data_IF_636170388908
#
_entry.id   IF_636170388908
#
_cell.length_a   1.000
_cell.length_b   1.000
_cell.length_c   1.000
_cell.angle_alpha   90.00
_cell.angle_beta   90.00
_cell.angle_gamma   90.00
#
_symmetry.space_group_name_H-M   'P 1'
#
loop_
_entity.id
_entity.type
_entity.pdbx_description
1 polymer ?
#
# COMPACT_ATOMS: atom_id res chain seq x y z
N UNK A 1 -6.18 -2.29 4.71
CA UNK A 1 -5.37 -2.85 5.13
C UNK A 1 -5.63 -2.87 6.60
N UNK A 2 -5.86 -1.21 7.54
CA UNK A 2 -6.08 -2.23 8.98
C UNK A 2 -7.28 -3.15 9.11
N UNK A 3 -8.75 -3.53 8.65
CA UNK A 3 -9.21 -4.75 8.43
C UNK A 3 -8.81 -5.83 8.47
N UNK A 4 -8.01 -6.00 7.12
CA UNK A 4 -7.20 -7.05 7.18
C UNK A 4 -5.84 -8.08 8.09
N UNK A 5 -5.70 -6.74 8.76
CA UNK A 5 -4.62 -7.29 9.69
C UNK A 5 -5.60 -6.99 11.05
N UNK A 6 -6.38 -6.88 11.30
CA UNK A 6 -7.11 -7.50 12.51
C UNK A 6 -8.22 -8.75 12.32
N UNK A 7 -8.03 -9.47 11.29
CA UNK A 7 -7.99 -10.72 10.84
C UNK A 7 -7.48 -11.59 11.76
N UNK A 8 -6.11 -11.07 11.91
CA UNK A 8 -5.24 -11.73 12.78
C UNK A 8 -5.12 -11.25 14.47
N UNK A 9 -4.45 -11.82 15.67
CA UNK A 9 -4.67 -12.12 16.40
C UNK A 9 -3.64 -10.96 17.24
N UNK A 10 -2.74 -10.46 15.77
CA UNK A 10 -1.95 -9.23 17.16
C UNK A 10 -2.90 -7.92 17.11
N UNK A 11 -2.01 -6.74 17.49
CA UNK A 11 -2.88 -5.91 17.71
C UNK A 11 -1.81 -5.09 16.72
N UNK A 12 -2.68 -3.90 16.51
CA UNK A 12 -2.77 -3.43 15.23
C UNK A 12 -2.73 -1.68 15.71
N UNK A 13 -1.15 -1.47 15.83
CA UNK A 13 -0.95 0.33 15.76
C UNK A 13 -1.31 0.70 14.71
N UNK A 14 -2.40 1.84 14.93
CA UNK A 14 -2.49 2.95 13.55
C UNK A 14 -2.21 4.26 14.14
N UNK A 15 -1.87 4.76 13.25
CA UNK A 15 -1.67 6.22 13.40
C UNK A 15 -2.62 7.33 13.02
N UNK A 16 -3.55 8.18 13.79
CA UNK A 16 -5.13 9.02 13.48
C UNK A 16 -4.43 10.21 13.52
N UNK A 17 -4.28 10.59 12.36
CA UNK A 17 -4.32 12.45 12.42
C UNK A 17 -5.21 13.10 13.36
N UNK A 18 -6.26 12.88 13.69
CA UNK A 18 -7.63 13.17 14.04
C UNK A 18 -8.30 12.56 15.55
N UNK A 19 -7.81 13.41 16.38
CA UNK A 19 -8.91 12.78 17.87
C UNK A 19 -10.25 12.31 17.66
N UNK A 20 -11.33 13.28 16.79
CA UNK A 20 -12.28 13.38 16.54
C UNK A 20 -12.53 12.05 16.18
N UNK A 21 -11.66 11.27 14.97
CA UNK A 21 -11.86 10.15 14.24
C UNK A 21 -11.46 9.09 15.30
N UNK A 22 -10.52 8.82 16.11
CA UNK A 22 -10.21 7.83 17.23
C UNK A 22 -11.57 8.22 18.49
N UNK A 23 -12.05 8.81 19.02
CA UNK A 23 -13.52 8.97 18.91
C UNK A 23 -14.26 8.03 18.81
N UNK A 24 -14.70 8.55 17.49
CA UNK A 24 -15.75 8.03 16.65
C UNK A 24 -15.80 6.69 16.45
N UNK A 25 -14.36 5.93 15.70
CA UNK A 25 -13.71 4.85 15.71
C UNK A 25 -14.41 3.81 16.86
N UNK A 26 -13.52 4.59 18.18
CA UNK A 26 -13.82 3.47 19.70
C UNK A 26 -15.09 3.66 20.09
N UNK A 27 -15.99 4.69 19.46
CA UNK A 27 -17.53 4.42 20.04
C UNK A 27 -18.68 3.37 18.92
N UNK A 28 -18.07 3.67 17.75
CA UNK A 28 -18.88 3.53 16.51
C UNK A 28 -18.68 2.11 15.57
N UNK A 29 -17.10 1.85 16.46
CA UNK A 29 -16.41 0.90 15.41
C UNK A 29 -16.28 0.90 13.78
N UNK A 30 -16.29 1.79 13.49
CA UNK A 30 -15.87 2.17 11.64
C UNK A 30 -15.73 3.60 11.12
N UNK A 31 -14.46 3.65 10.54
CA UNK A 31 -13.62 4.99 10.44
C UNK A 31 -14.71 5.78 9.42
N UNK A 32 -15.29 7.09 9.93
CA UNK A 32 -16.04 8.29 9.10
C UNK A 32 -15.96 8.74 7.87
N UNK A 33 -14.42 8.46 7.14
CA UNK A 33 -14.18 8.97 6.12
C UNK A 33 -13.92 8.33 5.33
N UNK A 34 -13.69 6.75 5.64
CA UNK A 34 -13.38 5.76 4.39
C UNK A 34 -13.79 4.42 4.63
N UNK A 35 -14.55 3.43 4.05
CA UNK A 35 -15.47 2.31 4.06
C UNK A 35 -15.93 2.28 5.39
N UNK A 36 -17.03 3.48 5.15
CA UNK A 36 -17.81 3.51 6.86
C UNK A 36 -18.66 2.29 7.28
N UNK A 37 -19.20 1.32 6.06
CA UNK A 37 -19.83 0.39 6.57
C UNK A 37 -18.83 -0.70 6.92
N UNK A 38 -17.68 -0.50 7.32
CA UNK A 38 -16.29 -1.73 7.81
C UNK A 38 -16.43 -1.96 9.17
N UNK A 39 -16.69 -2.78 10.02
CA UNK A 39 -16.48 -2.96 11.34
C UNK A 39 -15.35 -2.94 11.58
N UNK A 40 -14.87 -2.52 12.55
CA UNK A 40 -13.06 -2.15 12.96
C UNK A 40 -13.60 -3.44 14.13
N UNK A 41 -12.43 -4.50 14.57
CA UNK A 41 -12.45 -4.62 15.76
C UNK A 41 -11.45 -3.97 16.77
N UNK A 42 -11.71 -3.05 17.71
CA UNK A 42 -11.71 -2.20 18.37
C UNK A 42 -10.73 -2.82 19.69
N UNK A 43 -10.64 -4.41 19.90
CA UNK A 43 -9.84 -5.01 20.80
C UNK A 43 -8.69 -5.15 20.16
N UNK A 44 -8.08 -5.21 18.53
CA UNK A 44 -6.80 -5.07 18.28
C UNK A 44 -6.33 -4.33 17.83
N UNK A 45 -6.95 -2.81 17.88
CA UNK A 45 -6.55 -1.64 17.76
C UNK A 45 -6.02 -0.88 18.48
N UNK A 46 -4.83 -0.57 18.55
CA UNK A 46 -4.47 0.96 19.42
C UNK A 46 -4.10 1.75 18.23
N UNK A 47 -4.91 2.98 18.92
CA UNK A 47 -5.12 4.09 18.07
C UNK A 47 -3.93 5.26 18.88
N UNK A 48 -3.13 6.21 18.30
CA UNK A 48 -2.14 7.39 18.46
C UNK A 48 -2.78 8.48 17.48
N UNK A 49 -2.76 9.93 18.00
CA UNK A 49 -2.78 11.00 17.33
C UNK A 49 -1.31 11.26 17.07
N UNK A 50 0.07 10.45 17.47
CA UNK A 50 0.94 10.37 17.90
C UNK A 50 1.77 9.91 17.00
N UNK A 51 2.23 9.95 15.57
CA UNK A 51 3.20 9.10 14.80
C UNK A 51 4.24 8.53 15.00
N UNK A 52 5.06 9.47 16.08
CA UNK A 52 6.15 8.75 17.17
C UNK A 52 5.97 7.65 18.13
N UNK A 53 4.91 7.85 18.79
CA UNK A 53 4.25 6.57 19.75
C UNK A 53 4.23 5.00 18.74
N UNK A 54 3.31 5.41 17.44
CA UNK A 54 3.10 4.40 17.00
C UNK A 54 4.37 3.38 16.02
N UNK A 55 5.39 4.17 15.50
CA UNK A 55 6.85 3.99 15.11
C UNK A 55 7.54 3.37 15.81
N UNK A 56 7.75 3.72 17.52
CA UNK A 56 8.31 3.46 17.81
C UNK A 56 8.53 1.89 18.74
N UNK A 57 6.96 1.51 18.92
CA UNK A 57 6.49 0.34 19.37
C UNK A 57 6.44 -0.64 17.90
N UNK A 58 6.71 -0.22 17.16
CA UNK A 58 6.77 -0.81 15.79
C UNK A 58 7.14 -1.33 15.01
N UNK A 59 7.88 -2.91 14.77
CA UNK A 59 8.86 -3.29 14.14
C UNK A 59 8.70 -3.23 12.72
N UNK A 60 7.31 -3.61 12.27
CA UNK A 60 6.79 -3.26 10.91
C UNK A 60 6.21 -2.07 10.71
N UNK A 61 6.69 -0.93 10.09
CA UNK A 61 5.85 -0.12 9.49
C UNK A 61 5.11 0.12 8.13
N UNK A 62 3.56 0.09 8.15
CA UNK A 62 3.26 0.08 6.69
C UNK A 62 2.68 1.09 6.61
N UNK A 63 3.59 1.73 5.21
CA UNK A 63 2.81 3.45 5.29
C UNK A 63 1.45 3.10 3.94
N UNK A 64 0.26 3.79 3.97
CA UNK A 64 -0.72 3.48 3.00
C UNK A 64 -1.53 5.15 3.04
N UNK A 65 -0.38 6.01 2.86
CA UNK A 65 -1.24 7.51 2.42
C UNK A 65 -0.39 8.00 0.86
N UNK A 66 -1.24 8.73 0.68
CA UNK A 66 -0.85 9.09 -0.95
C UNK A 66 0.35 9.69 -1.05
N UNK A 67 1.16 9.62 -2.25
CA UNK A 67 2.53 9.81 -2.30
C UNK A 67 3.00 11.29 -1.85
N UNK A 68 2.34 12.31 -2.66
CA UNK A 68 2.16 13.77 -2.31
C UNK A 68 2.25 13.97 -1.06
N UNK A 69 1.86 13.05 0.23
CA UNK A 69 1.47 13.58 1.48
C UNK A 69 3.21 13.04 2.29
N UNK A 70 3.60 11.65 1.74
CA UNK A 70 4.86 11.00 2.34
C UNK A 70 5.67 11.72 3.03
N UNK A 71 6.48 12.54 2.09
CA UNK A 71 7.41 13.86 2.49
C UNK A 71 7.19 14.69 3.85
N UNK A 72 6.08 15.36 3.59
CA UNK A 72 5.49 16.01 5.02
C UNK A 72 5.50 15.13 6.04
N UNK A 73 4.68 14.05 6.09
CA UNK A 73 4.61 13.76 7.04
C UNK A 73 5.70 12.78 7.82
N UNK A 74 6.88 12.58 7.26
CA UNK A 74 8.08 12.20 7.73
C UNK A 74 9.01 12.76 8.26
N UNK A 75 8.22 14.17 7.67
CA UNK A 75 9.42 15.12 8.26
C UNK A 75 8.58 15.60 9.80
N UNK A 76 7.72 15.06 10.57
CA UNK A 76 7.44 14.51 11.91
C UNK A 76 7.51 13.76 12.34
N UNK A 77 8.23 12.57 11.63
CA UNK A 77 8.57 11.43 12.85
C UNK A 77 10.37 11.60 13.05
N UNK A 78 10.42 11.90 14.29
CA UNK A 78 11.81 11.61 14.43
C UNK A 78 12.23 10.28 15.39
N UNK A 79 11.35 9.39 15.56
CA UNK A 79 11.74 8.06 15.62
C UNK A 79 12.21 7.59 14.51
N UNK A 80 14.12 7.03 14.90
CA UNK A 80 14.93 6.33 13.57
C UNK A 80 14.09 4.91 12.90
N UNK A 81 13.76 5.15 11.70
CA UNK A 81 13.33 3.84 11.53
C UNK A 81 13.95 3.06 9.78
N UNK A 82 15.41 3.04 10.15
CA UNK A 82 16.60 2.99 9.38
C UNK A 82 16.70 1.58 9.88
N UNK A 83 16.25 0.82 11.25
CA UNK A 83 16.36 -0.49 11.11
C UNK A 83 15.14 -1.07 11.44
N UNK A 84 14.09 -0.22 10.61
CA UNK A 84 12.57 -0.81 10.50
C UNK A 84 11.91 -1.39 9.55
N UNK A 85 11.53 -2.69 9.35
CA UNK A 85 10.69 -2.97 8.07
C UNK A 85 9.85 -2.14 7.41
N UNK A 86 10.05 -1.60 6.67
CA UNK A 86 8.48 -0.54 6.03
C UNK A 86 7.67 -1.50 5.29
N UNK A 87 6.80 -1.26 4.92
CA UNK A 87 5.74 -1.97 3.93
C UNK A 87 5.00 -0.75 3.25
N UNK A 88 5.27 -0.34 2.21
CA UNK A 88 4.68 0.44 0.99
C UNK A 88 3.81 -0.22 0.22
N UNK A 89 2.24 0.89 0.99
CA UNK A 89 1.26 0.70 -0.37
C UNK A 89 0.81 1.75 -0.93
N UNK A 90 1.98 2.42 -0.66
CA UNK A 90 1.94 3.82 -1.96
C UNK A 90 2.04 3.71 -3.44
N UNK A 91 1.64 4.27 -4.08
CA UNK A 91 1.24 4.00 -5.23
C UNK A 91 1.88 5.77 -6.00
N UNK A 92 2.74 5.76 -6.64
CA UNK A 92 3.22 7.05 -7.35
C UNK A 92 4.69 7.53 -6.98
N UNK A 93 5.01 8.55 -7.38
CA UNK A 93 6.30 9.13 -6.72
C UNK A 93 6.33 9.97 -5.60
N UNK A 94 7.06 10.13 -4.75
CA UNK A 94 7.11 11.08 -3.94
C UNK A 94 7.64 12.74 -4.57
N UNK A 95 6.90 13.65 -4.99
CA UNK A 95 7.15 14.50 -5.93
C UNK A 95 8.33 15.28 -5.76
N UNK A 96 8.65 15.76 -4.19
CA UNK A 96 9.49 16.53 -3.77
C UNK A 96 11.18 16.03 -4.09
N UNK A 97 11.08 14.34 -4.52
CA UNK A 97 12.40 14.04 -4.82
C UNK A 97 12.39 13.39 -6.14
N UNK A 98 11.15 12.86 -6.86
CA UNK A 98 11.26 12.64 -7.94
C UNK A 98 11.55 11.01 -8.23
N UNK A 99 11.23 10.39 -6.68
CA UNK A 99 11.82 9.11 -6.59
C UNK A 99 10.44 8.12 -6.31
N UNK A 100 10.24 6.91 -6.12
CA UNK A 100 9.70 5.73 -5.92
C UNK A 100 9.67 5.45 -4.80
N UNK A 101 8.44 5.11 -3.79
CA UNK A 101 8.37 5.35 -2.41
C UNK A 101 9.90 4.23 -1.50
N UNK A 102 10.16 3.20 -2.35
CA UNK A 102 10.83 2.76 -2.00
C UNK A 102 12.40 2.86 -2.05
N UNK A 103 12.58 3.95 -3.14
CA UNK A 103 13.94 4.59 -3.17
C UNK A 103 14.34 5.27 -2.11
N UNK A 104 13.09 6.27 -1.81
CA UNK A 104 12.99 7.61 -0.52
C UNK A 104 13.46 6.74 0.46
N UNK A 105 12.69 6.05 0.95
CA UNK A 105 12.61 5.29 2.41
C UNK A 105 14.12 4.91 2.38
N UNK A 106 14.83 4.25 1.51
CA UNK A 106 16.56 4.00 1.66
C UNK A 106 17.37 5.66 1.34
N UNK A 107 16.71 6.41 0.36
CA UNK A 107 17.75 7.42 0.15
C UNK A 107 17.67 8.47 1.11
N UNK A 108 16.21 8.44 1.92
CA UNK A 108 16.49 9.74 2.50
C UNK A 108 16.06 9.43 4.34
N UNK A 109 15.69 7.69 4.30
CA UNK A 109 15.42 7.71 5.74
C UNK A 109 16.23 6.38 6.06
N UNK A 110 17.37 6.12 5.09
CA UNK A 110 18.56 4.97 5.55
C UNK A 110 18.12 3.53 5.45
N UNK A 111 16.78 3.15 5.33
CA UNK A 111 16.35 2.11 5.19
C UNK A 111 16.89 0.97 4.39
N UNK A 112 17.73 0.01 4.82
CA UNK A 112 18.15 -0.98 3.56
C UNK A 112 16.74 -1.38 2.74
N UNK A 113 17.48 -1.67 1.11
CA UNK A 113 16.65 -2.04 0.29
C UNK A 113 15.79 -3.69 0.76
N UNK A 114 16.95 -4.76 1.28
CA UNK A 114 16.23 -5.71 1.84
C UNK A 114 15.15 -5.85 3.03
N UNK A 115 14.97 -4.47 3.29
CA UNK A 115 14.28 -4.04 4.76
C UNK A 115 12.75 -3.37 4.19
N UNK A 116 12.40 -3.10 2.74
CA UNK A 116 11.20 -2.70 2.16
C UNK A 116 10.62 -3.72 1.40
N UNK A 117 9.26 -3.72 1.34
CA UNK A 117 8.50 -4.52 0.94
C UNK A 117 7.46 -3.82 0.22
N UNK A 118 7.15 -3.96 -0.84
CA UNK A 118 5.80 -3.17 -1.40
C UNK A 118 4.91 -3.96 -2.11
N UNK A 119 3.46 -3.32 -1.93
CA UNK A 119 2.22 -4.29 -2.02
C UNK A 119 1.67 -3.89 -3.10
N UNK A 120 1.54 -4.60 -3.91
CA UNK A 120 0.91 -4.60 -4.98
C UNK A 120 -0.43 -5.48 -5.30
N UNK A 121 -1.26 -5.34 -6.61
CA UNK A 121 -1.94 -6.29 -7.36
C UNK A 121 -3.62 -5.61 -7.01
N UNK A 122 -4.69 -6.65 -7.78
CA UNK A 122 -5.71 -5.90 -8.17
C UNK A 122 -6.62 -6.49 -6.30
N UNK A 123 -6.77 -5.40 -5.77
CA UNK A 123 -7.08 -4.86 -4.23
C UNK A 123 -8.10 -3.78 -4.15
N UNK A 124 -9.57 -3.75 -4.63
CA UNK A 124 -10.01 -2.44 -4.04
C UNK A 124 -10.52 -2.31 -2.98
N UNK A 125 -10.53 -1.56 -2.18
CA UNK A 125 -10.69 -1.24 -0.84
C UNK A 125 -12.54 -1.79 -0.86
N UNK A 126 -13.08 -1.03 -1.53
CA UNK A 126 -14.43 -1.54 -1.72
C UNK A 126 -14.66 -2.82 -1.75
N UNK A 127 -14.29 -3.52 -2.31
CA UNK A 127 -14.43 -5.10 -2.80
C UNK A 127 -13.63 -5.82 -1.57
N UNK A 128 -12.50 -5.37 -0.98
CA UNK A 128 -12.51 -6.29 0.49
C UNK A 128 -13.16 -5.50 1.21
N UNK A 129 -14.14 -4.50 1.58
CA UNK A 129 -14.90 -3.88 2.64
C UNK A 129 -15.80 -5.24 2.29
N UNK A 130 -16.42 -5.57 1.30
CA UNK A 130 -17.52 -6.83 0.91
C UNK A 130 -17.00 -8.33 0.77
N UNK A 131 -15.64 -8.66 1.65
CA UNK A 131 -14.82 -9.88 1.78
C UNK A 131 -14.81 -10.40 0.58
N UNK A 132 -15.03 -9.60 -0.76
CA UNK A 132 -14.69 -10.50 -1.59
C UNK A 132 -13.40 -10.68 -2.03
N UNK A 133 -13.02 -12.18 -2.94
CA UNK A 133 -11.36 -12.72 -3.00
C UNK A 133 -10.87 -11.21 -3.89
N UNK A 134 -9.90 -11.00 -2.96
CA UNK A 134 -9.05 -10.23 -3.62
C UNK A 134 -7.52 -10.52 -3.44
N UNK A 135 -6.27 -9.74 -4.61
CA UNK A 135 -5.38 -10.77 -4.80
C UNK A 135 -3.72 -9.51 -4.44
N UNK A 136 -3.23 -9.50 -3.66
CA UNK A 136 -2.07 -9.43 -3.10
C UNK A 136 -0.74 -9.96 -3.31
N UNK A 137 0.21 -8.75 -4.22
CA UNK A 137 1.77 -9.31 -4.30
C UNK A 137 2.38 -8.42 -3.08
N UNK A 138 3.41 -9.19 -2.48
CA UNK A 138 4.63 -8.70 -2.02
C UNK A 138 6.11 -9.13 -2.69
N UNK A 139 6.18 -7.68 -3.07
CA UNK A 139 7.24 -7.59 -3.74
C UNK A 139 8.16 -7.43 -2.37
N UNK A 140 9.69 -8.18 -2.38
CA UNK A 140 10.59 -7.79 -1.22
C UNK A 140 11.99 -8.66 -1.91
N UNK A 141 12.85 -7.96 -1.62
CA UNK A 141 14.45 -8.99 -1.52
C UNK A 141 14.47 -9.77 -1.22
N UNK A 142 14.16 -9.64 0.43
CA UNK A 142 14.28 -10.69 1.13
C UNK A 142 13.25 -11.28 1.20
N UNK A 143 12.88 -12.76 1.26
CA UNK A 143 12.08 -13.79 0.97
C UNK A 143 11.56 -13.91 2.46
N UNK A 144 12.19 -13.58 3.46
CA UNK A 144 11.46 -13.96 5.00
C UNK A 144 10.82 -12.78 5.01
N UNK A 145 11.09 -11.95 5.15
CA UNK A 145 10.32 -10.77 5.30
C UNK A 145 8.47 -10.35 4.43
N UNK A 146 9.00 -10.94 3.06
CA UNK A 146 8.05 -10.75 1.96
C UNK A 146 6.66 -11.83 2.17
N UNK A 147 7.20 -13.18 3.12
CA UNK A 147 6.63 -14.46 3.36
C UNK A 147 5.96 -13.62 4.83
N UNK A 148 6.73 -13.41 5.86
CA UNK A 148 5.95 -12.60 6.91
C UNK A 148 4.64 -11.63 6.43
N UNK A 149 5.10 -10.83 6.00
CA UNK A 149 3.87 -9.44 5.33
C UNK A 149 2.82 -10.17 4.59
N UNK A 150 3.29 -11.28 3.54
CA UNK A 150 2.18 -12.06 3.28
C UNK A 150 1.54 -12.74 3.92
N UNK A 151 1.80 -13.70 4.94
CA UNK A 151 0.85 -14.06 5.97
C UNK A 151 0.29 -13.20 6.70
N UNK A 152 0.41 -12.01 7.32
CA UNK A 152 -0.24 -11.04 7.80
C UNK A 152 -1.08 -10.21 7.46
N UNK A 153 -1.32 -10.37 6.05
CA UNK A 153 -2.21 -9.87 5.11
C UNK A 153 -3.05 -11.14 4.26
N UNK A 154 -2.56 -12.52 4.62
CA UNK A 154 -3.33 -13.40 3.94
C UNK A 154 -5.01 -13.78 4.98
N UNK A 155 -6.07 -13.57 4.45
CA UNK A 155 -7.25 -14.32 5.46
C UNK A 155 -8.01 -14.64 3.81
N UNK A 156 -9.01 -15.30 4.46
CA UNK A 156 -10.26 -15.90 3.58
C UNK A 156 -10.21 -15.23 2.35
N UNK A 157 -10.46 -14.12 2.37
CA UNK A 157 -11.17 -13.14 0.99
C UNK A 157 -9.10 -12.66 0.72
N UNK A 158 -8.43 -12.56 1.16
CA UNK A 158 -7.09 -12.27 0.65
C UNK A 158 -6.19 -13.40 0.42
N UNK A 159 -6.13 -13.84 -1.49
CA UNK A 159 -4.87 -14.29 -1.32
C UNK A 159 -3.30 -13.75 -1.53
N UNK A 160 -2.07 -13.95 -1.09
CA UNK A 160 -0.99 -13.33 -1.06
C UNK A 160 -0.14 -14.24 -2.42
N UNK A 161 0.75 -13.50 -2.90
CA UNK A 161 1.88 -14.15 -3.53
C UNK A 161 2.99 -13.08 -3.25
N UNK A 162 4.13 -13.48 -3.12
CA UNK A 162 5.54 -13.06 -2.82
C UNK A 162 6.52 -12.67 -4.46
N UNK A 163 7.11 -12.00 -3.99
CA UNK A 163 8.23 -11.61 -5.47
C UNK A 163 9.20 -10.52 -5.17
N UNK A 164 10.15 -11.38 -5.94
CA UNK A 164 11.48 -10.26 -5.46
C UNK A 164 11.94 -8.72 -6.16
N UNK A 165 10.75 -8.42 -7.53
CA UNK A 165 10.92 -7.40 -7.90
C UNK A 165 10.24 -6.53 -7.28
N UNK A 166 10.95 -5.09 -6.71
CA UNK A 166 10.71 -4.57 -5.83
C UNK A 166 9.94 -3.22 -7.16
N UNK A 167 11.34 -2.80 -7.87
CA UNK A 167 11.44 -2.02 -8.85
C UNK A 167 10.03 -1.97 -10.00
N UNK A 168 10.18 -3.44 -10.39
CA UNK A 168 8.77 -3.45 -11.28
C UNK A 168 7.69 -3.81 -10.13
N UNK A 169 7.39 -3.80 -9.21
CA UNK A 169 6.05 -3.99 -8.56
C UNK A 169 5.63 -2.30 -8.26
N UNK A 170 6.49 -1.50 -8.07
CA UNK A 170 6.18 0.42 -7.69
C UNK A 170 5.83 1.04 -8.99
N UNK A 171 6.59 0.76 -10.10
CA UNK A 171 6.67 1.41 -11.46
C UNK A 171 5.48 0.48 -12.20
N UNK A 172 4.78 -0.40 -11.85
CA UNK A 172 3.39 -1.42 -12.37
C UNK A 172 2.49 -0.60 -11.66
N UNK A 173 2.68 -0.56 -10.18
CA UNK A 173 1.76 0.34 -9.52
C UNK A 173 0.95 1.49 -10.03
N UNK A 174 2.35 2.34 -10.35
CA UNK A 174 2.49 3.92 -11.09
C UNK A 174 1.94 3.56 -11.86
N UNK A 175 2.47 3.30 -12.99
CA UNK A 175 1.72 3.25 -14.35
C UNK A 175 0.71 3.20 -15.23
N UNK A 176 -0.28 1.69 -14.12
CA UNK A 176 -0.97 1.20 -14.59
C UNK A 176 -2.55 2.44 -14.52
N UNK A 177 -2.32 3.29 -13.62
CA UNK A 177 -3.52 4.32 -13.45
C UNK A 177 -3.21 5.20 -14.72
N UNK A 178 -2.06 5.55 -15.53
CA UNK A 178 -2.26 6.02 -16.53
C UNK A 178 -2.86 5.42 -18.16
N UNK A 179 -2.40 4.10 -17.88
CA UNK A 179 -3.40 2.85 -18.74
C UNK A 179 -4.94 2.94 -18.28
N UNK A 180 -5.20 2.78 -17.20
CA UNK A 180 -6.68 3.09 -16.62
C UNK A 180 -7.59 4.58 -16.94
N UNK A 181 -6.69 5.38 -17.33
CA UNK A 181 -7.79 6.63 -18.01
C UNK A 181 -7.78 6.16 -19.51
N UNK A 182 -6.56 5.81 -20.19
CA UNK A 182 -6.73 5.42 -21.18
C UNK A 182 -7.65 4.18 -21.77
N UNK A 183 -8.02 3.54 -20.96
CA UNK A 183 -9.32 2.85 -20.98
C UNK A 183 -10.58 3.15 -20.93
N UNK A 184 -10.44 3.87 -19.84
CA UNK A 184 -11.73 4.55 -19.69
C UNK A 184 -12.34 5.65 -20.96
N UNK A 185 -10.83 5.97 -21.21
CA UNK A 185 -11.73 7.13 -22.50
C UNK A 185 -11.64 6.15 -23.61
N UNK A 186 -11.35 5.62 -23.64
CA UNK A 186 -11.42 4.40 -24.74
C UNK A 186 -12.89 3.95 -24.95
N UNK A 187 -13.28 3.38 -23.92
CA UNK A 187 -14.62 2.48 -23.57
C UNK A 187 -15.64 4.35 -23.69
N UNK A 188 -15.35 4.96 -23.02
CA UNK A 188 -16.65 6.30 -23.36
C UNK A 188 -16.32 7.28 -24.85
N UNK A 189 -15.81 6.68 -25.52
CA UNK A 189 -15.37 6.84 -27.33
C UNK A 189 -16.32 5.55 -27.67
N UNK A 190 -16.74 4.30 -27.16
CA UNK A 190 -17.15 3.19 -27.57
C UNK A 190 -16.58 2.31 -28.84
N UNK A 191 -15.06 2.14 -28.01
CA UNK A 191 -14.51 1.20 -28.28
C UNK A 191 -15.09 -0.03 -28.49
N UNK A 192 -14.87 -0.97 -28.62
CA UNK A 192 -15.52 -2.51 -28.05
C UNK A 192 -14.36 -3.23 -27.71
N UNK A 193 -14.56 -4.36 -26.81
CA UNK A 193 -13.78 -4.72 -26.42
C UNK A 193 -12.42 -5.87 -27.02
N UNK A 194 -11.91 -6.17 -28.50
CA UNK A 194 -11.19 -6.17 -29.31
C UNK A 194 -9.97 -4.94 -29.03
N UNK A 195 -10.75 -3.65 -29.24
CA UNK A 195 -9.71 -2.80 -29.19
C UNK A 195 -8.99 -2.61 -27.50
N UNK A 196 -9.80 -2.81 -26.42
CA UNK A 196 -9.59 -2.67 -25.17
C UNK A 196 -8.44 -3.73 -24.37
N UNK A 197 -8.78 -4.75 -25.52
CA UNK A 197 -7.73 -6.15 -25.11
C UNK A 197 -6.26 -5.26 -25.90
N UNK A 198 -6.36 -5.31 -26.84
CA UNK A 198 -5.23 -4.80 -27.48
C UNK A 198 -4.53 -3.30 -26.83
N UNK A 199 -5.37 -2.70 -26.42
CA UNK A 199 -4.83 -1.95 -25.41
C UNK A 199 -3.93 -2.19 -24.19
N UNK A 200 -4.38 -3.37 -23.63
CA UNK A 200 -4.09 -3.63 -22.14
C UNK A 200 -3.19 -4.43 -22.79
N UNK A 201 -2.96 -5.25 -23.49
CA UNK A 201 -1.83 -5.63 -24.02
C UNK A 201 -0.73 -5.43 -24.70
N UNK A 202 -0.72 -3.87 -24.93
CA UNK A 202 0.38 -3.04 -25.77
C UNK A 202 0.36 -2.03 -24.47
N UNK A 203 -0.22 -1.97 -23.35
CA UNK A 203 0.38 -1.20 -22.03
C UNK A 203 1.48 -2.24 -21.28
N UNK A 204 0.81 -3.19 -20.98
CA UNK A 204 2.05 -4.06 -20.28
C UNK A 204 3.17 -4.43 -20.92
N UNK A 205 3.43 -4.60 -22.90
CA UNK A 205 4.78 -4.40 -23.04
C UNK A 205 5.51 -2.66 -23.02
N UNK A 206 4.66 -1.65 -23.17
CA UNK A 206 5.43 -0.81 -22.33
C UNK A 206 5.37 -0.39 -21.78
N UNK A 207 4.74 -0.71 -20.30
CA UNK A 207 5.39 -0.83 -18.98
C UNK A 207 6.77 -1.50 -18.59
N UNK A 208 6.90 -2.91 -19.65
CA UNK A 208 7.98 -3.51 -19.57
C UNK A 208 9.33 -2.98 -19.99
N UNK A 209 8.87 -2.45 -21.58
CA UNK A 209 10.19 -1.87 -21.63
C UNK A 209 10.89 -0.45 -20.98
N UNK A 210 9.71 0.14 -20.67
CA UNK A 210 10.03 1.46 -19.84
C UNK A 210 10.86 0.73 -18.64
N UNK A 211 10.14 0.63 -17.87
CA UNK A 211 11.00 -0.64 -16.55
C UNK A 211 12.35 -0.74 -17.02
N UNK A 212 12.92 -1.69 -18.06
CA UNK A 212 13.63 -2.36 -18.42
C UNK A 212 15.03 -1.24 -19.16
N UNK A 213 14.72 0.21 -19.35
CA UNK A 213 15.41 1.19 -20.45
C UNK A 213 15.32 2.08 -18.89
N UNK A 214 14.93 2.20 -17.85
CA UNK A 214 15.48 3.23 -16.31
C UNK A 214 15.78 2.75 -15.57
N UNK A 215 15.74 0.78 -15.71
CA UNK A 215 16.37 0.45 -14.82
C UNK A 215 17.11 -0.81 -15.48
#
# INVERSE_FOLDING_TARGET
MVKMLCEKPQKVHWYVRKTQTIQYILNEKHNPSYLSSVELDNDRLVLSTDINEVAAVAEVLIFAIPSAFVHAQLESLSVDISKKNIVSGIKGIVPEFGLLAGEYFHQQKKVPLNQIAVIGGPCHAEEVALERLSYLTIACTNAALAAEVASRLSCDYIQTKTHDDVVGAEYAAMLKNIYAIAAGISHGLGYGDNFQSVLMSNAIREMKRYIKKVY
#
